data_IF_042354534340
#
_entry.id   IF_042354534340
#
_cell.length_a   1.000
_cell.length_b   1.000
_cell.length_c   1.000
_cell.angle_alpha   90.00
_cell.angle_beta   90.00
_cell.angle_gamma   90.00
#
_symmetry.space_group_name_H-M   'P 1'
#
loop_
_entity.id
_entity.type
_entity.pdbx_description
1 polymer ?
#
# COMPACT_ATOMS: atom_id res chain seq x y z
N UNK A 1 2.21 -60.24 -36.82
CA UNK A 1 1.31 -59.83 -37.57
C UNK A 1 0.22 -58.70 -36.67
N UNK A 2 -0.19 -57.95 -37.55
CA UNK A 2 -0.30 -56.76 -37.00
C UNK A 2 -1.82 -56.46 -36.69
N UNK A 3 -1.67 -55.45 -35.16
CA UNK A 3 -3.21 -55.49 -34.86
C UNK A 3 -2.97 -54.23 -35.30
N UNK A 4 -3.37 -53.21 -35.93
CA UNK A 4 -4.08 -52.08 -36.15
C UNK A 4 -4.62 -51.36 -35.20
N UNK A 5 -4.19 -50.21 -35.05
CA UNK A 5 -4.56 -48.70 -34.12
C UNK A 5 -5.83 -48.52 -34.38
N UNK A 6 -6.96 -48.31 -33.37
CA UNK A 6 -7.68 -47.19 -33.70
C UNK A 6 -7.69 -45.77 -33.83
N UNK A 7 -8.03 -45.04 -34.67
CA UNK A 7 -7.80 -43.40 -34.29
C UNK A 7 -8.76 -43.12 -33.94
N UNK A 8 -8.76 -42.32 -32.38
CA UNK A 8 -10.26 -41.26 -31.96
C UNK A 8 -10.08 -40.58 -33.13
N UNK A 9 -11.14 -40.09 -33.33
CA UNK A 9 -11.15 -38.78 -33.97
C UNK A 9 -11.54 -37.52 -33.01
N UNK A 10 -11.12 -36.51 -33.87
CA UNK A 10 -10.87 -35.30 -33.07
C UNK A 10 -12.27 -34.59 -33.47
N UNK A 11 -12.82 -33.96 -32.70
CA UNK A 11 -13.93 -33.24 -32.76
C UNK A 11 -13.70 -32.02 -32.31
N UNK A 12 -13.51 -31.08 -33.49
CA UNK A 12 -13.14 -29.38 -33.54
C UNK A 12 -14.61 -28.95 -33.39
N UNK A 13 -14.66 -28.30 -31.91
CA UNK A 13 -16.50 -27.25 -31.95
C UNK A 13 -15.27 -25.79 -31.54
N UNK A 14 -16.29 -24.78 -33.07
CA UNK A 14 -15.97 -23.55 -32.67
C UNK A 14 -16.53 -22.44 -31.89
N UNK A 15 -15.45 -21.07 -31.62
CA UNK A 15 -16.29 -19.95 -31.74
C UNK A 15 -17.39 -20.04 -31.45
N UNK A 16 -17.67 -18.93 -29.96
CA UNK A 16 -18.54 -17.77 -29.58
C UNK A 16 -17.76 -16.78 -29.38
N UNK A 17 -17.17 -15.87 -30.25
CA UNK A 17 -16.46 -14.75 -28.97
C UNK A 17 -17.53 -13.42 -29.06
N UNK A 18 -18.28 -13.20 -28.28
CA UNK A 18 -19.14 -11.67 -28.00
C UNK A 18 -18.69 -10.87 -27.95
N UNK A 19 -18.36 -9.49 -28.76
CA UNK A 19 -17.52 -8.39 -28.84
C UNK A 19 -18.67 -7.41 -28.07
N UNK A 20 -17.90 -6.52 -28.02
CA UNK A 20 -18.22 -4.45 -27.78
C UNK A 20 -19.24 -4.49 -25.73
N UNK A 21 -18.93 -3.67 -25.10
CA UNK A 21 -18.53 -2.30 -25.25
C UNK A 21 -17.80 -1.88 -23.82
N UNK A 22 -16.56 -0.85 -24.13
CA UNK A 22 -15.91 0.08 -23.75
C UNK A 22 -16.32 1.55 -23.40
N UNK A 23 -17.06 2.07 -22.42
CA UNK A 23 -17.24 3.40 -22.69
C UNK A 23 -15.94 4.15 -22.84
N UNK A 24 -16.00 4.66 -24.13
CA UNK A 24 -14.82 6.06 -24.05
C UNK A 24 -15.58 7.13 -23.02
N UNK A 25 -14.53 6.87 -22.15
CA UNK A 25 -15.18 8.55 -21.09
C UNK A 25 -14.09 9.71 -21.90
N UNK A 26 -14.20 10.11 -22.29
CA UNK A 26 -14.21 11.98 -22.75
C UNK A 26 -13.55 12.75 -21.67
N UNK A 27 -12.31 12.71 -21.02
CA UNK A 27 -12.01 13.78 -20.80
C UNK A 27 -12.19 15.31 -21.04
N UNK A 28 -12.88 16.34 -20.92
CA UNK A 28 -12.77 17.31 -21.18
C UNK A 28 -12.22 18.24 -19.96
N UNK A 29 -11.15 18.78 -20.23
CA UNK A 29 -10.27 19.58 -19.67
C UNK A 29 -10.92 20.95 -19.72
N UNK A 30 -11.68 21.93 -19.17
CA UNK A 30 -12.19 23.04 -19.44
C UNK A 30 -10.86 23.57 -17.91
N UNK A 31 -10.17 24.66 -18.26
CA UNK A 31 -9.39 25.88 -17.64
C UNK A 31 -10.29 26.34 -17.41
N UNK A 32 -10.22 26.90 -15.91
CA UNK A 32 -10.60 28.17 -15.12
C UNK A 32 -12.37 28.16 -14.58
N UNK A 33 -12.59 28.44 -13.31
CA UNK A 33 -13.95 28.62 -12.89
C UNK A 33 -14.14 28.22 -11.29
N UNK A 34 -13.64 29.38 -10.16
CA UNK A 34 -14.22 29.51 -9.11
C UNK A 34 -15.53 29.05 -9.38
N UNK A 35 -16.08 28.31 -8.44
CA UNK A 35 -17.13 27.66 -7.92
C UNK A 35 -17.96 27.47 -6.93
N UNK A 36 -18.52 29.08 -6.53
CA UNK A 36 -19.34 29.38 -5.54
C UNK A 36 -20.14 28.74 -5.17
N UNK A 37 -20.81 27.54 -4.39
CA UNK A 37 -22.12 27.74 -4.21
C UNK A 37 -22.57 28.44 -3.53
N UNK A 38 -23.65 29.13 -3.68
CA UNK A 38 -24.30 30.37 -3.38
C UNK A 38 -26.11 29.27 -2.73
N UNK A 39 -26.04 28.83 -1.73
CA UNK A 39 -27.47 28.39 -1.01
C UNK A 39 -28.50 29.61 -0.78
N UNK A 40 -29.18 30.42 -1.29
CA UNK A 40 -29.89 31.58 -0.79
C UNK A 40 -31.21 30.78 0.04
N UNK A 41 -31.27 30.70 1.33
CA UNK A 41 -32.84 30.63 2.02
C UNK A 41 -32.93 31.42 3.00
N UNK A 42 -33.79 32.17 2.95
CA UNK A 42 -34.52 33.69 3.63
C UNK A 42 -34.81 33.66 4.98
N UNK A 43 -33.81 34.75 5.89
CA UNK A 43 -34.40 35.24 7.02
C UNK A 43 -36.35 34.62 7.62
N UNK A 44 -36.79 35.12 8.90
CA UNK A 44 -35.88 35.87 9.97
C UNK A 44 -36.55 34.69 11.09
N UNK A 45 -36.15 35.10 12.40
CA UNK A 45 -36.05 36.26 13.46
C UNK A 45 -35.15 36.17 14.77
N UNK A 46 -34.70 36.99 15.55
CA UNK A 46 -34.63 37.00 16.81
C UNK A 46 -33.43 36.57 17.15
N UNK A 47 -32.31 37.95 17.55
CA UNK A 47 -31.07 37.86 17.93
C UNK A 47 -31.47 38.07 19.78
N UNK A 48 -31.21 36.53 20.43
CA UNK A 48 -30.45 36.84 21.93
C UNK A 48 -28.99 36.29 22.22
N UNK A 49 -28.35 38.03 22.33
CA UNK A 49 -27.36 37.63 23.17
C UNK A 49 -27.40 37.24 24.49
N UNK A 50 -26.79 35.97 24.29
CA UNK A 50 -26.55 35.56 25.78
C UNK A 50 -24.94 35.10 25.87
N UNK A 51 -24.49 35.92 26.23
CA UNK A 51 -23.26 35.02 27.32
C UNK A 51 -23.06 33.43 27.94
N UNK A 52 -22.58 33.12 27.62
CA UNK A 52 -22.61 32.04 28.84
C UNK A 52 -20.95 31.04 27.96
N UNK A 53 -20.11 31.59 28.45
CA UNK A 53 -18.95 30.81 28.87
C UNK A 53 -18.71 30.10 29.48
N UNK A 54 -18.98 28.59 28.36
CA UNK A 54 -18.63 28.05 29.04
C UNK A 54 -17.49 27.13 28.62
N UNK A 55 -16.79 27.42 29.18
CA UNK A 55 -14.92 26.23 28.84
C UNK A 55 -15.03 25.09 28.54
N UNK A 56 -15.34 25.06 27.04
CA UNK A 56 -14.72 23.44 26.54
C UNK A 56 -13.41 23.65 26.22
N UNK A 57 -12.98 22.19 26.46
CA UNK A 57 -11.38 22.32 26.66
C UNK A 57 -10.77 21.99 24.88
N UNK A 58 -10.02 22.71 24.84
CA UNK A 58 -9.00 22.59 24.35
C UNK A 58 -9.07 21.78 23.12
N UNK A 59 -9.43 22.30 21.82
CA UNK A 59 -8.68 21.96 20.60
C UNK A 59 -7.44 22.34 20.33
N UNK A 60 -6.73 21.91 20.68
CA UNK A 60 -5.26 21.32 20.43
C UNK A 60 -5.61 20.80 19.12
N UNK A 61 -5.83 21.57 18.02
CA UNK A 61 -5.19 21.09 16.47
C UNK A 61 -3.75 20.25 16.55
N UNK A 62 -4.23 19.03 17.06
CA UNK A 62 -2.64 18.78 17.17
C UNK A 62 -2.23 18.51 15.56
N UNK A 63 -1.13 19.47 15.36
CA UNK A 63 -0.21 19.22 14.10
C UNK A 63 0.09 17.22 14.03
N UNK A 64 -1.03 16.51 13.63
CA UNK A 64 -0.83 15.22 13.93
C UNK A 64 0.30 14.90 12.99
N UNK A 65 1.23 14.13 13.64
CA UNK A 65 2.56 13.84 12.42
C UNK A 65 2.33 13.28 11.28
N UNK A 66 2.98 13.63 10.36
CA UNK A 66 3.00 13.54 8.97
C UNK A 66 2.68 12.30 8.53
N UNK A 67 1.63 11.89 8.30
CA UNK A 67 1.64 10.32 7.44
C UNK A 67 2.21 9.95 7.03
N UNK A 68 3.27 8.69 7.05
CA UNK A 68 4.05 8.29 6.13
C UNK A 68 3.73 7.43 4.85
N UNK A 69 2.52 7.27 4.94
CA UNK A 69 1.66 6.57 3.51
C UNK A 69 1.66 7.89 3.08
N UNK A 70 1.61 9.03 2.89
CA UNK A 70 0.87 10.13 2.20
C UNK A 70 2.60 10.78 1.29
N UNK A 71 3.32 10.76 1.74
CA UNK A 71 5.01 10.95 1.69
C UNK A 71 5.35 10.27 0.26
N UNK A 72 6.63 10.61 -0.93
CA UNK A 72 6.80 10.06 -1.69
C UNK A 72 8.57 9.93 -1.01
N UNK A 73 8.81 8.67 -1.82
CA UNK A 73 10.44 8.18 -1.77
C UNK A 73 10.85 9.35 -2.63
N UNK A 74 12.21 9.44 -1.93
CA UNK A 74 13.23 10.02 -2.67
C UNK A 74 14.41 9.04 -3.48
N UNK A 75 14.97 9.37 -4.60
CA UNK A 75 15.49 8.57 -5.55
C UNK A 75 16.93 8.24 -4.59
N UNK A 76 17.11 6.74 -4.54
CA UNK A 76 18.19 6.13 -3.59
C UNK A 76 19.79 6.40 -4.20
N UNK A 77 19.72 7.06 -4.98
CA UNK A 77 21.43 7.05 -5.44
C UNK A 77 21.79 8.82 -5.34
N UNK A 78 20.55 8.97 -4.74
CA UNK A 78 21.28 10.98 -4.00
C UNK A 78 22.67 10.61 -3.48
N UNK A 79 23.40 11.90 -3.61
CA UNK A 79 24.68 11.67 -2.74
C UNK A 79 24.54 11.80 -1.73
N UNK A 80 23.69 12.52 -1.02
CA UNK A 80 22.98 12.99 0.41
C UNK A 80 22.03 11.88 1.08
N UNK A 81 21.92 11.10 0.89
CA UNK A 81 21.08 9.88 1.49
C UNK A 81 22.26 9.24 2.40
N UNK A 82 21.86 9.20 3.90
CA UNK A 82 23.14 8.29 4.78
C UNK A 82 21.58 7.51 5.76
N UNK A 83 22.21 6.12 5.97
CA UNK A 83 21.92 5.80 7.10
C UNK A 83 21.19 6.44 8.17
N UNK A 84 20.43 6.49 8.68
CA UNK A 84 19.79 6.37 10.11
C UNK A 84 20.13 5.94 11.08
N UNK A 85 20.48 6.26 11.92
CA UNK A 85 20.52 5.49 13.70
C UNK A 85 19.65 5.00 13.68
N UNK A 86 20.38 4.04 14.98
CA UNK A 86 18.92 2.72 15.83
C UNK A 86 17.89 4.03 16.17
N UNK A 87 18.53 4.94 17.05
CA UNK A 87 17.13 5.52 17.73
C UNK A 87 16.13 6.10 16.92
N UNK A 88 16.66 6.71 16.02
CA UNK A 88 15.65 7.25 14.96
C UNK A 88 14.77 6.16 14.45
N UNK A 89 15.13 5.13 14.08
CA UNK A 89 14.23 4.06 13.60
C UNK A 89 13.66 3.56 14.42
N UNK A 90 14.06 3.33 15.89
CA UNK A 90 13.04 2.95 16.89
C UNK A 90 11.69 4.32 17.02
N UNK A 91 11.94 5.71 16.54
CA UNK A 91 11.62 6.44 17.13
C UNK A 91 9.97 6.22 15.81
N UNK A 92 10.44 5.67 14.55
CA UNK A 92 9.79 5.66 13.09
C UNK A 92 8.84 3.94 13.48
N UNK A 93 9.01 3.22 14.07
CA UNK A 93 8.36 1.55 14.21
C UNK A 93 7.15 1.74 14.92
N UNK A 94 6.89 2.99 15.65
CA UNK A 94 5.45 3.00 16.09
C UNK A 94 4.26 3.54 15.02
N UNK A 95 5.05 4.11 13.71
CA UNK A 95 3.92 4.63 12.78
C UNK A 95 3.93 3.25 11.32
N UNK A 96 4.77 2.31 11.65
CA UNK A 96 4.54 1.05 10.76
C UNK A 96 4.51 -0.47 11.33
N UNK A 97 2.48 -0.10 12.27
CA UNK A 97 2.60 -0.79 12.85
C UNK A 97 2.31 -2.81 12.50
N UNK A 98 3.43 -3.71 13.38
CA UNK A 98 3.49 -5.21 12.34
C UNK A 98 4.93 -5.56 11.79
N UNK A 99 5.51 -4.16 11.73
CA UNK A 99 7.17 -4.15 10.90
C UNK A 99 8.03 -4.56 12.54
N UNK A 100 8.85 -5.49 12.33
CA UNK A 100 9.78 -5.73 13.06
C UNK A 100 11.52 -4.62 13.06
N UNK A 101 11.83 -3.62 13.78
CA UNK A 101 13.44 -3.51 13.26
C UNK A 101 14.54 -4.85 13.59
N UNK A 102 15.13 -4.92 12.80
CA UNK A 102 16.28 -6.32 13.01
C UNK A 102 17.50 -5.77 12.48
N UNK A 103 18.45 -5.76 13.31
CA UNK A 103 19.93 -5.90 13.24
C UNK A 103 20.27 -7.09 12.16
N UNK A 104 20.85 -7.28 11.18
CA UNK A 104 21.77 -8.18 9.97
C UNK A 104 22.96 -7.98 9.57
N UNK A 105 24.07 -8.49 9.98
CA UNK A 105 24.96 -8.45 10.29
C UNK A 105 25.75 -6.68 9.70
N UNK A 106 25.07 -6.20 10.90
CA UNK A 106 25.69 -4.61 10.56
C UNK A 106 24.54 -3.99 10.28
N UNK A 107 23.73 -4.15 9.10
CA UNK A 107 22.29 -3.53 8.49
C UNK A 107 21.20 -4.07 9.06
N UNK A 108 20.73 -2.03 9.54
CA UNK A 108 19.50 -2.46 10.08
C UNK A 108 18.02 -2.73 9.10
N UNK A 109 17.44 -3.62 9.11
CA UNK A 109 16.23 -3.62 7.85
C UNK A 109 14.47 -3.75 9.18
N UNK A 110 14.07 -3.27 8.40
CA UNK A 110 12.07 -3.25 8.19
C UNK A 110 12.00 -4.76 7.98
N UNK A 111 11.38 -5.46 8.66
CA UNK A 111 11.10 -7.32 8.70
C UNK A 111 9.67 -7.44 9.20
N UNK A 112 9.19 -8.06 8.09
CA UNK A 112 7.25 -8.30 8.73
C UNK A 112 6.98 -9.95 7.57
N UNK A 113 6.06 -10.54 7.98
CA UNK A 113 5.59 -11.95 7.50
C UNK A 113 4.46 -12.15 7.90
N UNK A 114 3.69 -12.85 6.35
CA UNK A 114 2.61 -13.26 6.24
C UNK A 114 2.06 -14.99 5.86
N UNK A 115 1.38 -15.21 6.64
CA UNK A 115 0.88 -16.04 6.19
C UNK A 115 -0.41 -16.57 5.16
N UNK A 116 0.29 -16.56 4.02
CA UNK A 116 -1.43 -16.41 2.83
C UNK A 116 -1.62 -18.09 2.45
N UNK A 117 -2.84 -18.14 2.04
CA UNK A 117 -3.59 -19.32 1.33
C UNK A 117 -3.06 -20.51 0.69
N UNK A 118 -1.72 -20.25 -0.47
CA UNK A 118 -0.60 -20.94 -0.62
C UNK A 118 -0.07 -20.23 -1.77
N UNK A 119 0.29 -20.76 -2.66
CA UNK A 119 1.72 -20.31 -3.14
C UNK A 119 1.51 -19.38 -4.53
N UNK A 120 0.23 -19.51 -5.23
CA UNK A 120 -0.13 -18.62 -6.36
C UNK A 120 -0.92 -17.51 -5.25
N UNK A 121 -1.25 -17.20 -4.27
CA UNK A 121 -1.83 -16.15 -3.19
C UNK A 121 -0.27 -15.92 -3.29
N UNK A 122 0.82 -16.37 -2.46
CA UNK A 122 2.25 -15.65 -2.49
C UNK A 122 2.49 -14.45 -3.20
N UNK A 123 2.37 -14.96 -4.61
CA UNK A 123 2.81 -14.49 -6.11
C UNK A 123 1.64 -13.47 -6.29
N UNK A 124 0.60 -13.57 -5.60
CA UNK A 124 -0.68 -12.42 -6.04
C UNK A 124 0.07 -11.14 -5.17
N UNK A 125 -0.01 -11.72 -3.58
CA UNK A 125 0.88 -11.09 -2.75
C UNK A 125 1.72 -9.85 -3.04
N UNK A 126 2.74 -10.86 -3.77
CA UNK A 126 4.56 -9.76 -4.26
C UNK A 126 3.83 -9.04 -5.57
N UNK A 127 2.55 -9.31 -6.34
CA UNK A 127 2.18 -8.66 -7.33
C UNK A 127 1.61 -7.13 -6.93
N UNK A 128 0.95 -7.24 -5.42
CA UNK A 128 0.45 -5.89 -5.12
C UNK A 128 1.42 -4.78 -4.56
N UNK A 129 2.59 -5.56 -4.18
CA UNK A 129 3.69 -5.28 -3.14
C UNK A 129 4.84 -4.15 -4.50
N UNK A 130 4.88 -4.67 -5.62
CA UNK A 130 5.34 -4.97 -6.82
C UNK A 130 5.12 -3.53 -7.32
N UNK A 131 3.97 -3.24 -7.38
CA UNK A 131 2.76 -1.87 -7.75
C UNK A 131 3.39 -1.13 -7.31
N UNK A 132 3.64 -1.11 -5.87
CA UNK A 132 3.47 0.19 -5.12
C UNK A 132 5.42 0.42 -4.95
N UNK A 133 6.21 -0.43 -5.03
CA UNK A 133 7.59 -0.48 -4.91
C UNK A 133 8.25 0.23 -6.01
N UNK A 134 7.40 0.20 -7.22
CA UNK A 134 7.71 0.55 -9.01
C UNK A 134 7.15 1.58 -8.78
N UNK A 135 5.97 2.24 -8.22
CA UNK A 135 5.25 3.49 -7.74
C UNK A 135 6.16 4.36 -6.93
N UNK A 136 7.00 4.03 -6.14
CA UNK A 136 7.89 4.47 -5.05
C UNK A 136 9.15 5.03 -5.85
N UNK A 137 9.56 3.72 -6.65
CA UNK A 137 10.91 3.55 -7.10
C UNK A 137 11.72 3.22 -5.73
N UNK A 138 11.50 1.91 -4.99
CA UNK A 138 12.28 1.76 -3.61
C UNK A 138 11.33 0.57 -3.32
N UNK A 139 12.57 -0.72 -3.73
CA UNK A 139 12.19 -1.98 -4.12
C UNK A 139 12.40 -2.60 -2.68
N UNK A 140 11.31 -3.48 -2.23
CA UNK A 140 11.82 -4.59 -0.79
C UNK A 140 12.45 -5.67 -1.53
N UNK A 141 13.45 -6.77 -0.22
CA UNK A 141 13.48 -7.89 -0.91
C UNK A 141 12.01 -8.96 -0.49
N UNK A 142 11.82 -9.41 -1.49
CA UNK A 142 10.49 -10.43 -1.25
C UNK A 142 10.83 -11.48 -1.16
N UNK A 143 10.32 -12.58 -0.03
CA UNK A 143 10.80 -14.40 0.03
C UNK A 143 9.62 -15.13 0.23
N UNK A 144 9.44 -16.11 -0.76
CA UNK A 144 8.75 -16.98 -0.39
C UNK A 144 8.77 -18.56 0.07
N UNK A 145 8.69 -18.20 1.78
CA UNK A 145 9.35 -19.79 2.50
C UNK A 145 8.31 -20.90 1.98
N UNK A 146 8.66 -21.75 2.37
CA UNK A 146 7.85 -22.75 2.58
C UNK A 146 6.52 -22.74 2.13
N UNK A 147 6.40 -22.29 0.50
CA UNK A 147 5.16 -22.18 -0.20
C UNK A 147 4.22 -21.59 -0.04
N UNK A 148 3.92 -21.19 1.75
CA UNK A 148 2.77 -20.23 2.08
C UNK A 148 3.50 -19.27 3.06
N UNK A 149 4.61 -18.84 3.60
CA UNK A 149 5.11 -17.58 3.87
C UNK A 149 6.05 -16.32 2.81
N UNK A 150 5.52 -15.65 2.69
CA UNK A 150 6.00 -14.32 2.49
C UNK A 150 6.64 -13.41 3.86
N UNK A 151 7.57 -13.20 3.41
CA UNK A 151 8.51 -12.58 4.21
C UNK A 151 8.94 -11.79 3.65
N UNK A 152 8.90 -10.04 3.72
CA UNK A 152 9.31 -8.80 3.41
C UNK A 152 10.64 -8.05 3.95
N UNK A 153 11.70 -7.90 3.56
CA UNK A 153 12.92 -7.14 4.20
C UNK A 153 12.49 -5.89 3.30
N UNK A 154 13.02 -4.84 4.67
CA UNK A 154 12.81 -3.28 3.33
C UNK A 154 13.90 -2.89 4.39
N UNK A 155 15.53 -2.69 3.07
CA UNK A 155 16.18 -1.47 3.33
C UNK A 155 16.65 -0.65 2.27
N UNK A 156 17.55 0.28 2.33
CA UNK A 156 18.19 0.86 1.32
C UNK A 156 19.34 0.32 1.01
N UNK A 157 19.50 -0.24 -0.08
CA UNK A 157 20.79 -1.07 -0.86
C UNK A 157 22.04 -0.18 -0.89
N UNK A 158 21.95 1.24 -1.39
CA UNK A 158 22.59 1.77 -2.13
C UNK A 158 23.45 2.51 -0.66
N UNK A 159 22.25 2.56 0.11
CA UNK A 159 23.53 3.43 1.98
C UNK A 159 24.09 2.23 2.87
N UNK A 160 23.51 0.90 2.93
CA UNK A 160 23.36 0.04 3.49
C UNK A 160 22.99 0.24 4.83
N UNK A 161 21.76 0.45 5.18
CA UNK A 161 20.81 0.71 6.05
C UNK A 161 19.30 1.38 5.88
N UNK A 162 18.96 1.49 6.92
CA UNK A 162 17.33 2.41 6.74
C UNK A 162 17.78 3.84 6.54
N UNK A 163 16.59 3.92 5.43
CA UNK A 163 16.34 5.79 5.44
C UNK A 163 14.76 5.88 5.50
N UNK A 164 14.53 7.10 5.44
CA UNK A 164 12.93 7.18 5.49
C UNK A 164 11.97 6.44 4.62
N UNK A 165 12.79 6.05 3.40
CA UNK A 165 12.14 5.73 2.05
C UNK A 165 11.25 4.03 2.56
N UNK A 166 12.22 3.50 3.28
CA UNK A 166 12.28 2.13 4.29
C UNK A 166 10.66 2.32 4.79
N UNK A 167 10.84 3.18 5.60
CA UNK A 167 9.31 3.07 6.43
C UNK A 167 8.12 4.03 5.81
N UNK A 168 8.37 4.86 4.95
CA UNK A 168 7.34 5.27 4.04
C UNK A 168 6.68 4.34 3.24
N UNK A 169 7.97 3.23 2.57
CA UNK A 169 6.89 1.80 1.38
C UNK A 169 6.63 0.69 2.57
N UNK A 170 7.11 0.69 3.49
CA UNK A 170 6.57 -0.03 4.82
C UNK A 170 4.88 0.33 5.19
N UNK A 171 4.80 1.51 5.75
CA UNK A 171 3.28 2.57 5.40
C UNK A 171 2.48 1.92 4.51
N UNK A 172 3.24 2.27 3.40
CA UNK A 172 1.99 2.10 2.02
C UNK A 172 1.32 0.44 2.08
N UNK A 173 2.87 -0.52 2.52
CA UNK A 173 2.42 -1.92 2.23
C UNK A 173 1.04 -2.53 3.49
N UNK A 174 1.34 -1.88 4.36
CA UNK A 174 0.10 -1.91 5.78
C UNK A 174 -1.11 -1.30 5.07
N UNK A 175 -1.49 -0.17 4.17
CA UNK A 175 -2.06 0.14 3.50
C UNK A 175 -2.91 -0.51 2.49
N UNK A 176 -2.05 -1.62 2.21
CA UNK A 176 -2.78 -3.10 1.15
C UNK A 176 -4.15 -3.73 1.93
N UNK A 177 -5.10 -3.55 0.65
CA UNK A 177 -6.23 -4.86 1.52
C UNK A 177 -5.91 -6.06 0.63
N UNK A 178 -5.09 -6.97 1.78
CA UNK A 178 -4.53 -8.58 1.70
C UNK A 178 -5.43 -9.05 2.55
N UNK A 179 -6.42 -8.83 2.64
CA UNK A 179 -6.40 -9.70 3.68
C UNK A 179 -7.16 -10.68 2.92
N UNK A 180 -7.49 -11.23 1.64
CA UNK A 180 -8.19 -12.18 1.02
C UNK A 180 -7.38 -13.12 0.40
N UNK A 181 -5.97 -12.57 0.14
CA UNK A 181 -4.94 -13.74 0.36
C UNK A 181 -4.04 -14.35 1.66
N UNK A 182 -4.40 -13.74 2.62
CA UNK A 182 -4.16 -14.65 3.64
C UNK A 182 -4.65 -15.44 4.49
N UNK A 183 -4.24 -16.87 4.74
CA UNK A 183 -4.88 -17.38 5.88
C UNK A 183 -5.46 -17.16 7.16
N UNK A 184 -6.52 -16.69 7.05
CA UNK A 184 -7.38 -16.80 8.32
C UNK A 184 -6.73 -17.80 9.50
N UNK A 185 -5.91 -16.79 10.37
CA UNK A 185 -5.78 -17.42 11.80
C UNK A 185 -7.31 -17.96 12.45
N UNK A 186 -7.00 -19.46 13.10
CA UNK A 186 -7.81 -19.58 13.62
C UNK A 186 -8.17 -19.52 14.57
N UNK A 187 -9.59 -18.64 15.10
CA UNK A 187 -9.85 -18.15 16.23
C UNK A 187 -9.72 -19.62 17.60
N UNK A 188 -8.92 -19.03 19.01
CA UNK A 188 -8.66 -19.90 19.74
C UNK A 188 -9.76 -19.42 20.72
#
# INVERSE_FOLDING_TARGET
MNRMLRPFLFSSSSSTKTPFIIPLFKNQFTAHGCSSIQVTEILPDHVKVSSNRNSFPWFRTYCTDKDLSIKKCVPCDSKDIRPMTEEAARSLIPKVPGWDLVNDGGILKLKRSWKVKGFTKGLDFFQVIAEVAEAEGHHPDLHLVGWNNVNIDIWTHSVSGLTENDFILASKINALDVQHLLRRKAAN
#
